data_IF_713370155710
#
_entry.id   IF_713370155710
#
_cell.length_a   1.000
_cell.length_b   1.000
_cell.length_c   1.000
_cell.angle_alpha   90.00
_cell.angle_beta   90.00
_cell.angle_gamma   90.00
#
_symmetry.space_group_name_H-M   'P 1'
#
loop_
_entity.id
_entity.type
_entity.pdbx_description
1 polymer ?
#
# COMPACT_ATOMS: atom_id res chain seq x y z
N UNK A 1 -17.64 7.54 -3.40
CA UNK A 1 -16.87 9.32 -3.55
C UNK A 1 -16.02 9.72 -2.81
N UNK A 2 -15.44 10.72 -3.37
CA UNK A 2 -14.49 11.37 -2.32
C UNK A 2 -15.18 11.82 -0.56
N UNK A 3 -16.08 12.49 -0.46
CA UNK A 3 -16.20 12.54 0.65
C UNK A 3 -16.97 11.64 1.68
N UNK A 4 -17.42 10.25 1.02
CA UNK A 4 -18.18 9.35 1.49
C UNK A 4 -16.49 8.47 1.81
N UNK A 5 -15.79 8.70 0.97
CA UNK A 5 -14.00 8.04 1.76
C UNK A 5 -13.76 8.61 2.72
N UNK A 6 -13.73 9.77 2.95
CA UNK A 6 -12.91 10.59 3.89
C UNK A 6 -13.76 10.68 5.14
N UNK A 7 -15.46 10.35 5.31
CA UNK A 7 -16.27 10.19 6.26
C UNK A 7 -15.86 8.46 6.64
N UNK A 8 -15.92 7.64 6.14
CA UNK A 8 -15.07 6.53 6.36
C UNK A 8 -13.84 6.31 7.31
N UNK A 9 -12.89 7.40 6.81
CA UNK A 9 -11.74 7.68 7.95
C UNK A 9 -12.08 7.59 8.92
N UNK A 10 -13.17 9.61 8.91
CA UNK A 10 -13.10 9.71 10.46
C UNK A 10 -13.84 8.97 11.34
N UNK A 11 -14.55 7.71 10.84
CA UNK A 11 -15.23 6.80 11.47
C UNK A 11 -14.37 5.84 12.22
N UNK A 12 -13.31 5.80 10.93
CA UNK A 12 -12.71 4.78 11.47
C UNK A 12 -11.92 5.31 12.73
N UNK A 13 -11.17 6.11 12.55
CA UNK A 13 -10.63 7.07 13.45
C UNK A 13 -11.03 7.25 14.93
N UNK A 14 -12.73 7.48 15.17
CA UNK A 14 -13.12 7.33 16.16
C UNK A 14 -13.15 6.30 17.38
N UNK A 15 -12.33 4.67 16.38
CA UNK A 15 -12.18 3.63 17.18
C UNK A 15 -10.32 3.56 16.98
N UNK A 16 -10.16 3.99 15.93
CA UNK A 16 -9.04 3.58 16.22
C UNK A 16 -7.41 4.79 15.51
N UNK A 17 -6.92 5.32 16.75
CA UNK A 17 -5.94 6.34 16.01
C UNK A 17 -4.46 5.93 15.83
N UNK A 18 -4.24 4.84 15.72
CA UNK A 18 -2.84 4.20 15.80
C UNK A 18 -2.86 3.92 14.35
N UNK A 19 -3.46 2.98 13.97
CA UNK A 19 -2.94 2.20 12.81
C UNK A 19 -3.15 3.20 11.76
N UNK A 20 -1.96 3.34 10.92
CA UNK A 20 -1.44 4.16 9.64
C UNK A 20 -2.71 3.70 8.27
N UNK A 21 -3.25 5.18 8.02
CA UNK A 21 -4.20 5.00 7.41
C UNK A 21 -3.53 6.00 5.53
N UNK A 22 -4.03 4.82 4.68
CA UNK A 22 -3.44 5.83 3.44
C UNK A 22 -3.98 5.79 2.74
N UNK A 23 -4.52 6.63 1.74
CA UNK A 23 -5.35 6.78 0.54
C UNK A 23 -5.24 6.32 -0.87
N UNK A 24 -5.44 5.63 -1.39
CA UNK A 24 -4.87 5.12 -2.54
C UNK A 24 -5.82 5.41 -3.65
N UNK A 25 -5.55 6.09 -5.21
CA UNK A 25 -6.20 6.36 -5.87
C UNK A 25 -5.58 7.34 -7.00
N UNK A 26 -6.74 7.80 -7.65
CA UNK A 26 -6.09 8.53 -8.86
C UNK A 26 -6.44 10.16 -8.79
N UNK A 27 -5.22 10.61 -9.69
CA UNK A 27 -5.23 12.29 -9.38
C UNK A 27 -6.02 12.95 -9.38
N UNK A 28 -7.48 13.07 -10.61
CA UNK A 28 -8.16 13.55 -11.05
C UNK A 28 -9.60 13.34 -10.32
N UNK A 29 -10.26 12.77 -9.32
CA UNK A 29 -11.08 12.17 -8.18
C UNK A 29 -10.31 13.94 -7.00
N UNK A 30 -9.16 14.18 -6.77
CA UNK A 30 -7.93 14.79 -6.07
C UNK A 30 -8.43 16.30 -6.97
N UNK A 31 -8.27 16.17 -8.02
CA UNK A 31 -8.10 17.20 -9.13
C UNK A 31 -9.32 18.01 -8.62
N UNK A 32 -10.52 17.23 -8.58
CA UNK A 32 -11.67 17.49 -9.25
C UNK A 32 -12.31 18.19 -7.52
N UNK A 33 -11.67 17.30 -6.53
CA UNK A 33 -12.32 17.87 -5.56
C UNK A 33 -11.45 19.53 -4.86
N UNK A 34 -10.58 19.74 -5.72
CA UNK A 34 -9.95 20.97 -5.19
C UNK A 34 -9.01 20.11 -4.46
N UNK A 35 -7.06 20.11 -4.61
CA UNK A 35 -6.19 19.86 -4.27
C UNK A 35 -5.89 20.18 -2.78
N UNK A 36 -6.28 21.71 -2.77
CA UNK A 36 -6.02 22.32 -1.22
C UNK A 36 -7.15 21.92 -0.27
N UNK A 37 -7.95 21.88 -0.79
CA UNK A 37 -9.64 21.44 0.05
C UNK A 37 -9.66 20.08 0.37
N UNK A 38 -9.15 19.27 -0.59
CA UNK A 38 -9.18 17.64 -0.41
C UNK A 38 -7.69 17.53 1.01
N UNK A 39 -6.60 18.34 0.64
CA UNK A 39 -5.69 17.82 1.65
C UNK A 39 -6.11 18.17 3.03
N UNK A 40 -6.90 19.23 2.90
CA UNK A 40 -7.45 19.87 4.34
C UNK A 40 -8.36 18.99 4.87
N UNK A 41 -9.07 18.70 4.44
CA UNK A 41 -10.37 17.37 4.54
C UNK A 41 -9.93 16.18 4.57
N UNK A 42 -9.11 15.70 3.89
CA UNK A 42 -7.69 14.51 4.16
C UNK A 42 -7.33 14.81 6.20
N UNK A 43 -6.65 15.43 6.05
CA UNK A 43 -5.89 15.42 7.59
C UNK A 43 -6.86 15.81 8.67
N UNK A 44 -7.88 16.60 8.51
CA UNK A 44 -8.76 16.67 9.28
C UNK A 44 -9.39 15.01 9.60
N UNK A 45 -9.63 14.53 8.30
CA UNK A 45 -10.44 12.91 8.82
C UNK A 45 -9.40 12.07 9.86
N UNK A 46 -8.03 12.74 9.56
CA UNK A 46 -7.56 11.67 10.16
C UNK A 46 -6.10 11.16 9.28
N UNK A 47 -6.24 11.01 7.85
CA UNK A 47 -5.72 10.50 6.70
C UNK A 47 -4.29 10.79 7.30
N UNK A 48 -3.30 9.85 6.77
CA UNK A 48 -1.78 9.29 7.27
C UNK A 48 -0.77 10.01 6.19
N UNK A 49 -1.72 9.08 4.88
CA UNK A 49 -0.53 9.32 3.84
C UNK A 49 -1.57 9.71 2.42
N UNK A 50 -0.59 9.52 1.23
CA UNK A 50 -1.04 9.61 -0.16
C UNK A 50 -0.15 8.21 -1.04
N UNK A 51 -0.96 7.29 -1.61
CA UNK A 51 -0.83 6.60 -2.97
C UNK A 51 -1.50 7.24 -4.51
N UNK A 52 -0.99 8.14 -4.79
CA UNK A 52 -1.30 9.02 -6.41
C UNK A 52 -0.95 8.09 -7.40
N UNK A 53 -1.82 6.97 -7.51
CA UNK A 53 -1.08 6.09 -9.30
C UNK A 53 -0.84 6.40 -10.01
N UNK A 54 -1.41 7.74 -10.95
CA UNK A 54 -1.47 8.21 -11.58
C UNK A 54 -0.63 9.72 -11.96
N UNK A 55 0.25 10.07 -11.04
CA UNK A 55 0.97 11.42 -10.63
C UNK A 55 2.18 10.98 -10.86
N UNK A 56 3.28 10.83 -11.69
CA UNK A 56 4.55 10.92 -11.73
C UNK A 56 5.51 11.96 -10.84
N UNK A 57 6.60 11.67 -10.60
CA UNK A 57 7.12 12.79 -9.80
C UNK A 57 7.30 13.78 -10.44
N UNK A 58 7.20 14.16 -12.01
CA UNK A 58 7.16 15.45 -13.08
C UNK A 58 6.33 16.41 -13.04
N UNK A 59 4.73 16.06 -12.66
CA UNK A 59 3.82 16.08 -12.52
C UNK A 59 2.96 16.30 -11.40
N UNK A 60 3.95 16.25 -10.17
CA UNK A 60 3.26 16.39 -8.86
C UNK A 60 3.55 17.80 -8.00
N UNK A 61 3.65 18.89 -8.77
CA UNK A 61 3.95 19.98 -8.02
C UNK A 61 2.91 20.78 -7.41
N UNK A 62 1.51 20.59 -8.08
CA UNK A 62 0.48 21.11 -7.74
C UNK A 62 0.10 20.20 -6.05
N UNK A 63 0.41 19.07 -5.82
CA UNK A 63 -0.19 18.28 -4.86
C UNK A 63 0.57 17.90 -3.73
N UNK A 64 1.83 17.91 -4.16
CA UNK A 64 3.09 17.28 -3.14
C UNK A 64 3.38 17.85 -2.30
N UNK A 65 3.59 19.04 -2.76
CA UNK A 65 4.19 20.28 -1.56
C UNK A 65 2.86 20.72 -0.79
N UNK A 66 1.71 20.81 -1.25
CA UNK A 66 0.52 20.76 -0.24
C UNK A 66 0.17 20.03 0.98
N UNK A 67 0.38 18.80 -0.09
CA UNK A 67 0.08 17.36 1.17
C UNK A 67 1.28 17.58 2.28
N UNK A 68 2.10 17.97 1.95
CA UNK A 68 3.59 17.76 2.82
C UNK A 68 3.77 18.85 3.69
N UNK A 69 3.52 20.02 3.23
CA UNK A 69 2.94 20.87 4.33
C UNK A 69 1.97 20.58 5.33
N UNK A 70 1.01 19.81 4.84
CA UNK A 70 -0.17 19.50 5.60
C UNK A 70 0.24 18.27 6.84
N UNK A 71 1.14 17.74 6.70
CA UNK A 71 2.15 16.59 7.46
C UNK A 71 1.34 15.17 6.54
N UNK A 72 1.19 15.31 5.34
CA UNK A 72 0.48 13.62 5.26
C UNK A 72 1.67 13.30 4.03
N UNK A 73 1.94 11.94 4.39
CA UNK A 73 3.31 11.52 3.48
C UNK A 73 2.78 11.64 2.34
N UNK A 74 3.97 11.25 1.49
CA UNK A 74 3.51 11.39 0.04
C UNK A 74 3.99 10.00 -0.47
N UNK A 75 3.59 8.76 0.04
CA UNK A 75 4.31 7.68 -0.56
C UNK A 75 4.47 7.30 -2.43
N UNK A 76 5.54 7.00 -2.83
CA UNK A 76 5.79 6.55 -3.96
C UNK A 76 5.79 5.29 -4.71
N UNK A 77 5.58 4.85 -5.59
CA UNK A 77 5.57 4.11 -6.13
C UNK A 77 6.45 3.34 -7.21
N UNK A 78 7.66 2.35 -7.05
CA UNK A 78 8.37 1.98 -8.21
C UNK A 78 8.00 0.64 -8.57
N UNK A 79 8.39 0.17 -9.74
CA UNK A 79 7.88 -0.82 -10.75
C UNK A 79 9.23 -1.78 -10.82
N UNK A 80 9.19 -3.07 -11.85
CA UNK A 80 10.13 -3.73 -12.15
C UNK A 80 10.89 -2.44 -13.51
N UNK A 81 10.21 -1.76 -13.70
CA UNK A 81 11.00 -1.22 -15.42
C UNK A 81 11.50 0.28 -14.74
N UNK A 82 11.32 0.48 -13.23
CA UNK A 82 11.92 1.34 -12.97
C UNK A 82 13.42 1.42 -13.01
N UNK A 83 14.08 1.96 -13.56
CA UNK A 83 15.81 1.80 -13.86
C UNK A 83 16.32 2.98 -12.78
N UNK A 84 17.77 2.88 -12.82
CA UNK A 84 18.28 3.21 -11.87
C UNK A 84 18.84 4.80 -12.15
N UNK A 85 18.35 5.09 -13.23
CA UNK A 85 18.05 6.62 -13.28
C UNK A 85 16.58 7.30 -12.77
N UNK A 86 15.87 6.35 -13.41
CA UNK A 86 14.45 6.83 -13.01
C UNK A 86 14.29 6.66 -11.55
N UNK A 87 14.87 5.73 -10.51
CA UNK A 87 14.93 5.28 -9.23
C UNK A 87 15.36 6.75 -8.47
N UNK A 88 16.21 7.65 -8.42
CA UNK A 88 16.74 8.98 -7.75
C UNK A 88 15.52 9.76 -8.06
N UNK A 89 15.03 9.75 -9.89
CA UNK A 89 13.77 10.88 -9.33
C UNK A 89 12.37 10.43 -8.94
N UNK A 90 11.87 9.34 -8.94
CA UNK A 90 11.11 8.41 -8.45
C UNK A 90 10.96 8.83 -6.44
N UNK A 91 12.12 8.85 -6.06
CA UNK A 91 12.37 8.91 -4.76
C UNK A 91 12.34 10.09 -4.16
N UNK A 92 12.59 11.17 -5.07
CA UNK A 92 12.43 12.63 -4.99
C UNK A 92 10.97 12.99 -4.17
N UNK A 93 11.25 13.41 -2.56
CA UNK A 93 10.00 13.76 -1.66
C UNK A 93 9.16 12.67 -1.48
N UNK A 94 9.80 11.81 -1.87
CA UNK A 94 8.64 10.43 -0.98
C UNK A 94 9.04 10.30 0.84
N UNK A 95 8.04 9.92 0.97
CA UNK A 95 7.89 10.01 2.59
C UNK A 95 7.22 8.46 3.08
N UNK A 96 7.07 8.09 4.38
CA UNK A 96 6.42 7.13 4.79
C UNK A 96 7.06 5.95 4.02
N UNK A 97 6.68 5.09 2.90
CA UNK A 97 7.29 4.15 2.41
C UNK A 97 7.86 4.25 1.23
N UNK A 98 8.13 3.05 0.67
CA UNK A 98 8.16 3.14 -0.61
C UNK A 98 7.43 1.93 -1.32
N UNK A 99 6.14 2.10 -2.30
CA UNK A 99 5.31 0.82 -3.02
C UNK A 99 5.91 0.37 -3.93
N UNK A 100 6.96 -1.04 -3.78
CA UNK A 100 7.29 -1.66 -4.78
C UNK A 100 6.37 -2.81 -5.46
N UNK A 101 5.76 -2.12 -6.97
CA UNK A 101 4.20 -3.18 -7.57
C UNK A 101 4.97 -3.96 -8.30
N UNK A 102 5.32 -5.18 -8.42
CA UNK A 102 5.75 -6.52 -8.68
C UNK A 102 4.76 -6.74 -9.75
N UNK A 103 4.85 -6.28 -11.08
CA UNK A 103 3.77 -6.44 -11.97
C UNK A 103 4.06 -7.91 -12.73
N UNK A 104 4.64 -8.72 -12.34
CA UNK A 104 5.14 -9.71 -12.52
C UNK A 104 4.49 -11.02 -12.03
N UNK A 105 3.49 -11.23 -12.40
CA UNK A 105 2.41 -12.23 -12.42
C UNK A 105 3.14 -13.49 -12.55
N UNK A 106 3.41 -14.58 -12.19
CA UNK A 106 4.35 -15.61 -11.81
C UNK A 106 4.41 -16.54 -12.89
N UNK A 107 5.19 -16.23 -13.81
CA UNK A 107 5.76 -16.42 -14.78
C UNK A 107 6.74 -17.26 -14.52
N UNK A 108 6.84 -18.76 -13.66
CA UNK A 108 8.22 -18.94 -12.85
C UNK A 108 8.12 -19.95 -11.76
N UNK A 109 9.35 -20.51 -11.25
CA UNK A 109 9.13 -21.15 -9.99
C UNK A 109 8.57 -20.18 -9.08
N UNK A 110 8.27 -20.22 -7.64
CA UNK A 110 8.06 -19.33 -6.40
C UNK A 110 9.55 -18.37 -6.23
N UNK A 111 10.63 -19.90 -5.72
CA UNK A 111 11.64 -19.21 -5.63
C UNK A 111 12.23 -17.81 -6.31
N UNK A 112 12.28 -18.26 -8.36
CA UNK A 112 12.99 -16.71 -8.73
C UNK A 112 11.92 -15.88 -8.30
N UNK A 113 10.73 -16.01 -8.06
CA UNK A 113 10.01 -14.83 -7.49
C UNK A 113 10.42 -13.87 -6.83
N UNK A 114 10.77 -14.66 -5.76
CA UNK A 114 11.26 -14.22 -4.53
C UNK A 114 12.73 -13.42 -4.89
N UNK A 115 13.17 -14.20 -5.88
CA UNK A 115 14.68 -13.52 -5.86
C UNK A 115 14.92 -12.74 -6.34
N UNK A 116 13.44 -12.38 -7.17
CA UNK A 116 13.78 -11.33 -8.55
C UNK A 116 12.84 -10.00 -7.28
N UNK A 117 12.27 -10.52 -6.52
CA UNK A 117 11.88 -9.31 -5.18
C UNK A 117 12.93 -8.84 -4.52
N UNK A 118 13.64 -9.85 -4.57
CA UNK A 118 15.04 -9.31 -3.26
C UNK A 118 15.79 -8.29 -3.90
N UNK A 119 16.17 -9.09 -5.45
CA UNK A 119 17.14 -8.00 -5.86
C UNK A 119 16.50 -6.49 -6.25
N UNK A 120 15.31 -6.74 -6.78
CA UNK A 120 14.39 -5.25 -6.71
C UNK A 120 14.54 -4.18 -5.20
N UNK A 121 14.26 -5.21 -4.44
CA UNK A 121 14.54 -4.62 -2.81
C UNK A 121 15.94 -4.45 -2.53
N UNK A 122 16.65 -4.72 -2.72
CA UNK A 122 18.09 -4.24 -2.39
C UNK A 122 18.48 -3.23 -3.26
N UNK A 123 18.19 -3.13 -4.19
CA UNK A 123 18.46 -1.98 -5.57
C UNK A 123 17.88 -0.58 -4.59
N UNK A 124 16.66 -1.39 -4.54
CA UNK A 124 15.77 0.58 -4.10
C UNK A 124 16.54 1.13 -3.06
N UNK A 125 16.76 -0.50 -1.79
CA UNK A 125 17.71 0.01 -0.39
C UNK A 125 19.18 1.34 -0.77
N UNK A 126 20.11 0.91 -2.08
CA UNK A 126 20.89 1.53 -2.31
C UNK A 126 20.68 3.37 -2.96
N UNK A 127 19.34 3.79 -2.59
CA UNK A 127 18.70 4.86 -3.13
C UNK A 127 18.24 5.67 -1.73
N UNK A 128 17.28 4.68 -0.85
CA UNK A 128 16.38 5.10 0.03
C UNK A 128 16.64 4.60 1.23
N UNK A 129 16.53 5.43 2.63
CA UNK A 129 16.68 4.42 4.26
C UNK A 129 14.44 4.47 4.60
N UNK A 130 14.13 5.08 3.77
CA UNK A 130 12.46 4.36 3.75
C UNK A 130 11.82 3.07 3.35
N UNK A 131 11.01 2.47 4.32
CA UNK A 131 10.79 1.27 4.32
C UNK A 131 9.88 0.80 2.91
N UNK A 132 10.19 -0.48 2.63
CA UNK A 132 10.00 -0.84 1.29
C UNK A 132 8.78 -1.82 1.57
N UNK A 133 8.06 -1.01 0.64
CA UNK A 133 6.34 -2.37 0.58
C UNK A 133 6.48 -3.04 -0.41
N UNK A 134 6.25 -4.69 -0.78
CA UNK A 134 5.83 -4.82 -2.11
C UNK A 134 4.67 -5.85 -2.21
N UNK A 135 4.05 -5.56 -3.49
CA UNK A 135 2.57 -5.92 -3.61
C UNK A 135 3.08 -6.89 -5.05
N UNK A 136 2.75 -7.96 -4.85
CA UNK A 136 3.25 -9.48 -5.63
C UNK A 136 1.91 -10.41 -5.56
N UNK A 137 0.88 -9.46 -5.56
CA UNK A 137 -0.30 -10.69 -5.82
C UNK A 137 -0.49 -11.77 -4.49
N UNK A 138 0.04 -11.83 -3.18
CA UNK A 138 0.11 -12.27 -2.68
C UNK A 138 -1.71 -13.02 -1.89
N UNK A 139 -1.98 -14.27 -1.89
CA UNK A 139 -2.79 -14.73 -1.40
C UNK A 139 -3.06 -15.39 0.02
N UNK A 140 -1.29 -15.96 0.39
CA UNK A 140 -1.45 -16.78 1.68
C UNK A 140 -0.62 -16.54 2.16
N UNK A 141 -0.76 -16.82 3.73
CA UNK A 141 0.13 -16.32 5.35
C UNK A 141 1.83 -16.92 4.64
N UNK A 142 1.91 -18.30 4.30
CA UNK A 142 3.52 -18.42 3.33
C UNK A 142 3.92 -17.70 2.24
N UNK A 143 3.32 -16.92 1.50
CA UNK A 143 3.35 -15.54 0.38
C UNK A 143 3.96 -15.02 0.84
N UNK A 144 2.70 -13.86 2.00
CA UNK A 144 3.33 -12.79 2.57
C UNK A 144 4.66 -13.56 3.56
N UNK A 145 5.35 -14.49 4.43
CA UNK A 145 6.08 -14.67 5.32
C UNK A 145 7.36 -14.52 3.71
N UNK A 146 7.31 -15.36 2.85
CA UNK A 146 8.39 -15.66 1.92
C UNK A 146 8.50 -13.85 1.34
N UNK A 147 7.73 -13.29 1.33
CA UNK A 147 7.93 -11.76 1.02
C UNK A 147 8.67 -10.91 1.43
N UNK A 148 7.90 -11.39 3.15
CA UNK A 148 8.86 -10.07 4.10
C UNK A 148 9.86 -10.59 4.63
N UNK A 149 10.65 -11.74 4.21
CA UNK A 149 11.99 -12.38 4.52
C UNK A 149 12.95 -11.37 3.47
N UNK A 150 12.63 -10.32 2.40
CA UNK A 150 13.47 -9.57 1.29
C UNK A 150 13.32 -8.38 1.44
N UNK A 151 11.88 -7.76 1.88
CA UNK A 151 11.22 -6.25 2.31
C UNK A 151 10.73 -6.38 3.43
N UNK A 152 10.17 -4.95 3.70
CA UNK A 152 9.62 -4.62 5.03
C UNK A 152 8.51 -4.36 5.54
N UNK A 153 7.48 -5.34 4.39
CA UNK A 153 6.19 -5.21 4.42
C UNK A 153 5.46 -5.91 2.98
N UNK A 154 4.66 -6.42 2.81
CA UNK A 154 3.51 -6.76 2.15
C UNK A 154 2.66 -5.97 2.00
N UNK A 155 2.06 -6.07 0.98
CA UNK A 155 0.73 -5.23 0.60
C UNK A 155 0.26 -5.91 -0.61
N UNK A 156 -1.39 -6.74 0.30
CA UNK A 156 -1.62 -7.62 0.05
C UNK A 156 -3.68 -6.97 -0.75
N UNK A 157 -3.78 -7.23 -1.90
CA UNK A 157 -5.14 -5.96 -2.47
C UNK A 157 -6.07 -7.38 -2.77
N UNK A 158 -5.49 -7.23 -3.76
CA UNK A 158 -7.04 -8.41 -4.99
C UNK A 158 -7.13 -9.72 -3.88
N UNK A 159 -6.90 -10.22 -3.05
CA UNK A 159 -6.55 -11.26 -2.38
C UNK A 159 -8.26 -10.79 -1.27
N UNK A 160 -8.32 -10.06 -0.51
CA UNK A 160 -8.76 -9.37 -0.22
C UNK A 160 -10.18 -9.00 -0.67
N UNK A 161 -10.02 -8.42 -1.41
CA UNK A 161 -11.30 -7.70 -2.46
C UNK A 161 -11.71 -8.70 -2.89
N UNK A 162 -11.30 -9.91 -3.69
CA UNK A 162 -12.17 -11.29 -3.42
C UNK A 162 -12.80 -11.94 -2.48
N UNK A 163 -12.12 -11.90 -1.38
CA UNK A 163 -12.47 -12.56 -0.02
C UNK A 163 -14.02 -11.84 0.33
N UNK A 164 -13.90 -10.33 0.02
CA UNK A 164 -15.42 -9.74 0.33
C UNK A 164 -16.03 -9.83 -0.99
N UNK A 165 -15.85 -10.24 -2.70
CA UNK A 165 -16.62 -10.65 -3.29
C UNK A 165 -17.20 -11.85 -3.39
N UNK A 166 -16.64 -12.66 -2.91
CA UNK A 166 -16.89 -13.52 -2.42
C UNK A 166 -18.28 -14.21 -1.62
N UNK A 167 -17.88 -13.27 -0.43
CA UNK A 167 -18.98 -13.10 0.31
C UNK A 167 -20.34 -12.21 0.27
N UNK A 168 -21.03 -11.45 -0.83
CA UNK A 168 -21.60 -11.20 -1.30
C UNK A 168 -23.01 -12.04 -2.20
N UNK A 169 -23.91 -11.77 -1.79
CA UNK A 169 -25.31 -12.64 -2.69
C UNK A 169 -25.56 -11.88 -4.04
N UNK A 170 -26.32 -12.70 -4.84
CA UNK A 170 -26.71 -11.82 -5.82
C UNK A 170 -26.93 -10.49 -6.31
N UNK A 171 -27.82 -9.78 -5.18
CA UNK A 171 -27.80 -8.62 -5.00
C UNK A 171 -26.68 -7.63 -4.49
N UNK A 172 -25.50 -8.08 -4.33
CA UNK A 172 -23.73 -7.42 -3.72
C UNK A 172 -24.61 -6.46 -2.21
N UNK A 173 -25.57 -7.79 -1.76
CA UNK A 173 -25.38 -7.19 -0.09
C UNK A 173 -24.51 -8.54 0.22
N UNK A 174 -23.69 -8.36 2.06
CA UNK A 174 -23.36 -9.14 2.59
C UNK A 174 -23.48 -9.95 2.91
N UNK A 175 -23.27 -11.42 3.03
CA UNK A 175 -23.41 -12.65 3.58
C UNK A 175 -23.40 -11.95 5.05
N UNK A 176 -24.09 -13.28 6.18
CA UNK A 176 -23.77 -13.31 6.99
C UNK A 176 -22.24 -13.54 7.55
N UNK A 177 -21.42 -13.15 8.26
CA UNK A 177 -19.73 -13.56 8.37
C UNK A 177 -19.14 -13.19 7.44
N UNK A 178 -19.24 -12.51 6.86
CA UNK A 178 -18.16 -11.59 5.47
C UNK A 178 -17.33 -11.04 6.35
N UNK A 179 -17.81 -10.29 7.48
CA UNK A 179 -16.61 -9.31 7.67
C UNK A 179 -15.51 -10.64 8.78
N UNK A 180 -16.16 -11.22 9.82
CA UNK A 180 -15.08 -11.72 10.15
C UNK A 180 -14.35 -13.08 9.38
N UNK A 181 -14.78 -13.31 8.75
CA UNK A 181 -14.17 -13.93 7.20
C UNK A 181 -13.05 -12.91 6.54
N UNK A 182 -13.47 -11.83 6.04
CA UNK A 182 -12.15 -10.87 6.13
C UNK A 182 -11.45 -10.59 6.70
N UNK A 183 -11.74 -10.10 8.39
CA UNK A 183 -10.92 -10.27 9.20
C UNK A 183 -9.75 -10.80 9.87
N UNK A 184 -10.50 -12.55 9.90
CA UNK A 184 -9.97 -13.57 10.04
C UNK A 184 -8.50 -14.08 8.86
N UNK A 185 -9.48 -13.24 7.73
CA UNK A 185 -8.05 -13.59 6.48
C UNK A 185 -6.74 -13.20 6.85
N UNK A 186 -7.29 -11.45 6.53
CA UNK A 186 -6.51 -10.31 7.35
C UNK A 186 -5.39 -10.70 8.52
N UNK A 187 -5.72 -11.14 9.39
CA UNK A 187 -5.51 -12.03 10.44
C UNK A 187 -3.98 -12.64 10.04
N UNK A 188 -4.61 -14.32 9.26
CA UNK A 188 -3.57 -15.47 8.96
C UNK A 188 -2.49 -14.52 8.20
N UNK A 189 -2.37 -13.78 7.32
CA UNK A 189 -1.86 -13.01 6.59
C UNK A 189 -0.89 -12.37 7.65
N UNK A 190 -1.11 -11.46 8.84
CA UNK A 190 -0.29 -10.73 9.21
C UNK A 190 0.28 -11.80 10.38
N UNK A 191 -0.38 -12.89 10.96
CA UNK A 191 1.00 -13.99 11.43
C UNK A 191 1.75 -14.30 10.80
N UNK A 192 1.28 -14.72 9.62
CA UNK A 192 2.70 -14.94 8.64
C UNK A 192 3.76 -13.87 8.12
N UNK A 193 3.44 -12.82 8.27
CA UNK A 193 4.25 -12.07 8.33
C UNK A 193 4.99 -11.84 9.46
N UNK A 194 4.80 -12.11 10.69
CA UNK A 194 5.10 -11.58 12.33
C UNK A 194 5.81 -12.80 12.46
N UNK A 195 5.63 -14.45 11.92
CA UNK A 195 6.26 -15.19 12.37
C UNK A 195 7.56 -15.14 11.50
N UNK A 196 7.62 -14.65 9.77
CA UNK A 196 9.14 -14.85 9.62
C UNK A 196 9.78 -13.73 10.22
N UNK A 197 9.13 -12.70 10.63
CA UNK A 197 10.28 -11.85 11.16
C UNK A 197 10.73 -12.35 12.54
N UNK A 198 9.95 -13.00 13.19
CA UNK A 198 10.76 -13.40 14.58
C UNK A 198 11.38 -14.72 14.36
N UNK A 199 11.65 -15.22 13.13
CA UNK A 199 12.20 -16.50 13.16
C UNK A 199 13.70 -15.93 12.42
N UNK A 200 13.62 -14.71 11.67
CA UNK A 200 15.19 -14.29 11.31
C UNK A 200 15.50 -13.68 12.63
N UNK A 201 15.14 -13.04 13.85
CA UNK A 201 15.48 -12.39 14.34
C UNK A 201 16.09 -13.39 16.04
N UNK A 202 15.50 -14.92 15.42
CA UNK A 202 16.34 -15.85 16.41
C UNK A 202 17.93 -15.79 16.19
N UNK A 203 18.45 -15.85 17.30
CA UNK A 203 20.06 -16.14 17.11
C UNK A 203 20.45 -17.45 16.98
#
# INVERSE_FOLDING_TARGET
RMRRTLAMVEAFRADDGETPLILMGYYNPIFSYGVGAFVADARAAGVDGLIVVDLPPEEDEELRPVAREAGLDFVRMATPTTDDKRIARVLDGASGFIYYVSITGITGTRSAAIAAVTEAVERLRRHTDLPIAVGFGIKTPEQAAAVVSAADAVVVGSALVQKIFDGLDDSGAARAGLVEAVLGFAGSLAEGVHGARRDARAP
#
